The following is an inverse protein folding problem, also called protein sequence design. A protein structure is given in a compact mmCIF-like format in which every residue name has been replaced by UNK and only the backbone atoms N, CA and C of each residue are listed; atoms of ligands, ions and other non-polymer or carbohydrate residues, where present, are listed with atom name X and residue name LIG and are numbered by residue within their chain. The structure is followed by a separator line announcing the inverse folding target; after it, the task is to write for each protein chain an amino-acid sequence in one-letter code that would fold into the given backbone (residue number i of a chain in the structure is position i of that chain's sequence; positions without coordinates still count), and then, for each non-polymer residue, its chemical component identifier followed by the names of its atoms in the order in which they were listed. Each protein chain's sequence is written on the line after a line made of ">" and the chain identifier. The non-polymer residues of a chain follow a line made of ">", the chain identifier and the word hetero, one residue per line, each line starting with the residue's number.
data_IF_938954457867
#
_entry.id   IF_938954457867
#
_cell.length_a   1.000
_cell.length_b   1.000
_cell.length_c   1.000
_cell.angle_alpha   90.00
_cell.angle_beta   90.00
_cell.angle_gamma   90.00
#
_symmetry.space_group_name_H-M   'P 1'
#
loop_
_entity.id
_entity.type
_entity.pdbx_description
1 polymer ?
#
# COMPACT_ATOMS: atom_id res chain seq x y z
N UNK A 1 14.39 -0.66 -1.36
CA UNK A 1 14.01 1.02 -1.54
C UNK A 1 13.06 1.27 -2.25
N UNK A 2 11.90 1.73 -2.00
CA UNK A 2 10.77 2.15 -3.15
C UNK A 2 10.74 3.05 -4.14
N UNK A 3 11.43 3.01 -5.65
CA UNK A 3 11.57 4.01 -6.37
C UNK A 3 10.16 4.72 -6.41
N UNK A 4 9.12 4.22 -6.65
CA UNK A 4 7.99 4.65 -7.49
C UNK A 4 7.56 6.07 -6.07
N UNK A 5 7.49 5.18 -5.10
CA UNK A 5 7.19 6.40 -3.77
C UNK A 5 8.46 7.87 -3.65
N UNK A 6 9.46 7.36 -4.20
CA UNK A 6 9.89 8.66 -3.84
C UNK A 6 10.50 9.11 -5.05
N UNK A 7 9.89 9.05 -6.36
CA UNK A 7 9.33 10.20 -7.57
C UNK A 7 8.04 10.74 -7.38
N UNK A 8 7.00 10.06 -6.60
CA UNK A 8 6.16 10.64 -5.99
C UNK A 8 6.40 12.18 -5.05
N UNK A 9 6.68 11.77 -4.04
CA UNK A 9 7.63 12.73 -3.55
C UNK A 9 8.48 13.40 -3.54
N UNK A 10 9.12 13.37 -4.51
CA UNK A 10 10.01 14.45 -5.72
C UNK A 10 9.21 15.19 -5.73
N UNK A 11 8.01 14.88 -6.87
CA UNK A 11 6.91 15.42 -7.89
C UNK A 11 6.55 16.52 -7.01
N UNK A 12 6.22 16.33 -5.69
CA UNK A 12 5.54 17.11 -4.70
C UNK A 12 5.90 18.09 -3.91
N UNK A 13 7.51 17.96 -4.41
CA UNK A 13 8.11 19.20 -3.87
C UNK A 13 9.07 18.68 -2.88
N UNK A 14 8.89 17.78 -2.34
CA UNK A 14 9.60 17.33 -0.66
C UNK A 14 10.94 17.52 -1.01
N UNK A 15 11.77 17.57 -0.11
CA UNK A 15 12.94 18.00 0.06
C UNK A 15 13.71 16.55 0.07
N UNK A 16 14.62 16.26 -0.30
CA UNK A 16 15.29 14.70 -0.78
C UNK A 16 15.86 14.56 0.93
N UNK A 17 16.32 15.78 2.00
CA UNK A 17 16.82 15.07 3.28
C UNK A 17 15.33 14.91 4.08
N UNK A 18 14.26 15.18 3.65
CA UNK A 18 13.28 14.63 4.50
C UNK A 18 12.68 13.48 3.96
N UNK A 19 12.52 13.40 2.55
CA UNK A 19 12.80 12.19 1.87
C UNK A 19 13.73 10.75 2.75
N UNK A 20 14.91 10.97 2.29
CA UNK A 20 15.38 10.01 3.36
C UNK A 20 14.57 10.18 4.99
N UNK A 21 14.86 10.78 5.40
CA UNK A 21 13.90 10.97 6.59
C UNK A 21 12.75 10.12 7.08
N UNK A 22 12.04 9.85 5.66
CA UNK A 22 10.66 10.24 6.03
C UNK A 22 11.04 8.30 5.56
N UNK A 23 11.48 8.28 4.43
CA UNK A 23 12.06 6.73 4.26
C UNK A 23 12.88 5.51 5.17
N UNK A 24 13.61 6.43 5.99
CA UNK A 24 14.04 5.02 7.45
C UNK A 24 13.18 5.39 8.88
N UNK A 25 12.29 6.23 8.89
CA UNK A 25 11.23 6.32 9.59
C UNK A 25 10.35 5.17 10.07
N UNK A 26 9.69 5.02 8.17
CA UNK A 26 8.67 3.64 7.41
C UNK A 26 9.15 2.62 7.06
N UNK A 27 10.76 2.29 7.61
CA UNK A 27 11.08 1.31 6.54
C UNK A 27 10.60 -0.19 7.12
N UNK A 28 10.20 -0.16 8.86
CA UNK A 28 9.70 -1.55 9.17
C UNK A 28 8.49 -1.36 9.00
N UNK A 29 7.49 -0.39 8.48
CA UNK A 29 6.42 0.00 8.48
C UNK A 29 5.60 0.25 7.34
N UNK A 30 6.53 0.34 5.98
CA UNK A 30 6.06 1.01 4.73
C UNK A 30 4.79 1.20 4.27
N UNK A 31 4.14 1.97 4.27
CA UNK A 31 2.77 2.08 3.73
C UNK A 31 2.88 3.64 3.87
N UNK A 32 1.67 4.07 2.52
CA UNK A 32 1.69 5.74 1.95
C UNK A 32 0.81 6.39 3.26
N UNK A 33 0.05 5.55 3.99
CA UNK A 33 -0.58 5.92 5.49
C UNK A 33 0.51 6.64 6.61
N UNK A 34 1.79 5.63 6.32
CA UNK A 34 2.89 6.07 7.47
C UNK A 34 3.29 7.29 7.08
N UNK A 35 3.99 7.29 5.71
CA UNK A 35 4.27 8.06 4.99
C UNK A 35 3.36 9.72 5.22
N UNK A 36 2.60 9.30 4.67
CA UNK A 36 1.63 10.49 5.31
C UNK A 36 1.72 11.23 6.26
N UNK A 37 1.44 10.56 7.35
CA UNK A 37 1.69 10.63 8.39
C UNK A 37 2.74 11.60 9.13
N UNK A 38 4.15 11.08 8.21
CA UNK A 38 5.17 11.52 8.69
C UNK A 38 5.36 13.37 8.33
N UNK A 39 4.61 13.36 6.60
CA UNK A 39 4.60 14.47 5.88
C UNK A 39 3.95 15.84 6.60
N UNK A 40 2.86 15.11 7.75
CA UNK A 40 2.76 15.81 7.86
C UNK A 40 3.02 16.64 8.85
N UNK A 41 4.01 15.62 9.78
CA UNK A 41 4.61 16.23 10.65
C UNK A 41 5.76 17.33 10.23
N UNK A 42 5.95 17.01 9.33
CA UNK A 42 7.22 18.28 8.89
C UNK A 42 6.68 19.31 7.92
N UNK A 43 5.11 19.45 7.94
CA UNK A 43 4.04 20.67 7.56
C UNK A 43 4.14 20.45 6.02
N UNK A 44 4.27 19.32 5.26
CA UNK A 44 3.81 18.78 3.97
C UNK A 44 2.53 18.52 4.32
N UNK A 45 1.83 18.59 3.02
CA UNK A 45 0.32 18.26 3.26
C UNK A 45 0.23 16.84 2.49
N UNK A 46 -1.04 15.89 2.90
CA UNK A 46 -0.88 14.41 2.44
C UNK A 46 -0.58 14.09 0.60
N UNK A 47 -0.09 13.52 0.35
CA UNK A 47 0.18 13.36 -1.24
C UNK A 47 -0.18 11.95 -1.24
N UNK A 48 -0.41 10.64 -1.05
CA UNK A 48 -0.93 9.66 -1.46
C UNK A 48 -2.61 9.60 -0.72
N UNK A 49 -3.44 10.17 -1.44
CA UNK A 49 -4.85 10.61 -1.10
C UNK A 49 -5.86 10.08 -1.20
N UNK A 50 -5.31 8.39 -1.55
CA UNK A 50 -5.89 7.05 -1.98
C UNK A 50 -6.56 6.54 -0.32
N UNK A 51 -8.20 6.65 -0.23
CA UNK A 51 -8.83 5.88 0.74
C UNK A 51 -8.44 4.83 1.05
N UNK A 52 -7.52 4.55 2.09
CA UNK A 52 -6.97 3.20 2.29
C UNK A 52 -8.08 2.38 2.80
N UNK A 53 -9.51 3.04 3.00
CA UNK A 53 -10.28 2.44 4.05
C UNK A 53 -11.18 1.25 2.73
N UNK A 54 -10.71 1.59 1.38
CA UNK A 54 -11.26 1.12 0.09
C UNK A 54 -10.46 -0.44 -0.24
N UNK A 55 -9.12 -0.31 0.04
CA UNK A 55 -8.01 -1.12 -0.27
C UNK A 55 -8.53 -2.80 0.82
N UNK A 56 -8.58 -2.38 1.84
CA UNK A 56 -8.89 -3.37 3.39
C UNK A 56 -9.74 -4.36 2.75
N UNK A 57 -10.72 -4.06 1.24
CA UNK A 57 -12.02 -5.14 1.33
C UNK A 57 -11.42 -6.06 -0.09
N UNK A 58 -10.35 -5.93 -0.19
CA UNK A 58 -10.33 -7.29 -1.00
C UNK A 58 -9.41 -8.59 -0.64
N UNK A 59 -10.39 -8.99 0.53
CA UNK A 59 -10.11 -10.54 0.82
C UNK A 59 -10.23 -11.26 -0.75
N UNK A 60 -8.75 -11.50 -0.50
CA UNK A 60 -8.29 -12.57 -1.89
C UNK A 60 -8.85 -13.87 -1.85
N UNK A 61 -9.75 -14.26 -1.53
CA UNK A 61 -10.53 -15.45 -1.15
C UNK A 61 -10.33 -16.25 -2.06
N UNK A 62 -9.04 -16.81 -2.39
CA UNK A 62 -8.77 -18.14 -3.17
C UNK A 62 -9.45 -19.33 -2.94
N UNK A 63 -10.94 -19.22 -2.98
CA UNK A 63 -11.21 -20.66 -2.94
C UNK A 63 -11.57 -21.38 -4.63
N UNK A 64 -10.66 -21.63 -5.44
CA UNK A 64 -10.66 -22.22 -6.12
C UNK A 64 -11.15 -23.97 -5.50
N UNK A 65 -12.21 -23.91 -5.55
CA UNK A 65 -12.64 -25.46 -5.24
C UNK A 65 -12.95 -25.72 -6.48
N UNK A 66 -12.09 -27.19 -7.42
CA UNK A 66 -12.41 -27.42 -8.79
C UNK A 66 -13.75 -28.70 -7.87
N UNK A 67 -15.13 -28.51 -8.35
CA UNK A 67 -16.17 -28.68 -7.87
C UNK A 67 -16.23 -30.82 -8.74
N UNK A 68 -15.43 -31.36 -7.96
CA UNK A 68 -15.48 -32.99 -8.37
C UNK A 68 -16.95 -33.07 -7.80
N UNK A 69 -17.91 -33.22 -8.67
CA UNK A 69 -19.20 -34.24 -8.20
C UNK A 69 -19.76 -34.64 -9.64
N UNK A 70 -18.66 -35.49 -9.84
CA UNK A 70 -19.45 -36.69 -10.92
C UNK A 70 -20.38 -38.24 -10.17
N UNK A 71 -21.25 -37.64 -9.58
CA UNK A 71 -22.11 -39.15 -8.94
C UNK A 71 -22.25 -40.11 -10.30
N UNK A 72 -21.62 -41.22 -10.66
CA UNK A 72 -21.22 -42.13 -11.40
C UNK A 72 -22.36 -43.32 -11.15
N UNK A 73 -23.92 -42.93 -10.84
CA UNK A 73 -24.52 -44.37 -10.63
C UNK A 73 -24.17 -45.60 -11.47
N UNK A 74 -23.72 -46.51 -10.71
CA UNK A 74 -23.52 -47.87 -11.41
C UNK A 74 -25.14 -48.54 -11.18
N UNK A 75 -25.35 -48.72 -12.36
CA UNK A 75 -26.76 -49.99 -12.08
C UNK A 75 -26.23 -51.21 -12.16
#
# INVERSE_FOLDING_TARGET
>A
MNLAIIYELRAADVKEEHIEQIMDKVKNRLSEENIDKELVKLGYPKIFTVDYSEYDSFDYSDSFTPTSKASLKKD
#
